data_IF_171075827504
#
_entry.id   IF_171075827504
#
_cell.length_a   1.000
_cell.length_b   1.000
_cell.length_c   1.000
_cell.angle_alpha   90.00
_cell.angle_beta   90.00
_cell.angle_gamma   90.00
#
_symmetry.space_group_name_H-M   'P 1'
#
loop_
_entity.id
_entity.type
_entity.pdbx_description
1 polymer ?
#
# COMPACT_ATOMS: atom_id res chain seq x y z
N UNK A 1 -31.00 -25.10 3.88
CA UNK A 1 -31.84 -23.19 3.90
C UNK A 1 -30.80 -22.64 4.90
N UNK A 2 -30.83 -22.82 5.83
CA UNK A 2 -30.23 -22.29 6.86
C UNK A 2 -28.98 -21.28 6.83
N UNK A 3 -27.90 -21.63 6.65
CA UNK A 3 -26.42 -21.21 5.60
C UNK A 3 -26.56 -19.64 5.07
N UNK A 4 -27.01 -19.44 4.04
CA UNK A 4 -27.24 -18.36 3.89
C UNK A 4 -27.80 -16.95 4.40
N UNK A 5 -29.25 -17.40 5.43
CA UNK A 5 -29.24 -16.56 6.65
C UNK A 5 -28.33 -15.92 7.75
N UNK A 6 -27.42 -17.07 7.73
CA UNK A 6 -26.22 -16.83 8.67
C UNK A 6 -25.38 -16.02 7.90
N UNK A 7 -24.90 -16.46 6.61
CA UNK A 7 -23.92 -15.06 5.87
C UNK A 7 -24.39 -13.86 5.45
N UNK A 8 -25.89 -13.52 5.30
CA UNK A 8 -26.24 -12.25 5.36
C UNK A 8 -26.33 -11.66 6.67
N UNK A 9 -26.78 -12.01 7.77
CA UNK A 9 -26.59 -11.81 9.24
C UNK A 9 -24.78 -11.55 9.71
N UNK A 10 -24.11 -11.84 9.50
CA UNK A 10 -22.90 -12.05 9.56
C UNK A 10 -22.10 -10.45 8.80
N UNK A 11 -22.65 -10.57 7.39
CA UNK A 11 -22.31 -9.55 6.11
C UNK A 11 -22.63 -8.25 7.02
N UNK A 12 -23.96 -8.26 7.41
CA UNK A 12 -24.96 -6.92 8.16
C UNK A 12 -23.84 -6.15 9.15
N UNK A 13 -23.65 -7.56 10.07
CA UNK A 13 -22.93 -7.40 11.85
C UNK A 13 -21.39 -6.95 11.57
N UNK A 14 -20.48 -6.99 10.16
CA UNK A 14 -19.29 -6.46 9.30
C UNK A 14 -19.92 -5.32 8.49
N UNK A 15 -21.15 -4.68 9.06
CA UNK A 15 -21.28 -3.07 8.26
C UNK A 15 -20.90 -2.99 6.89
N UNK A 16 -21.31 -3.99 6.38
CA UNK A 16 -21.85 -4.23 5.00
C UNK A 16 -22.76 -2.97 4.47
N UNK A 17 -23.86 -2.64 5.49
CA UNK A 17 -24.70 -1.40 4.71
C UNK A 17 -23.72 -0.25 4.67
N UNK A 18 -23.51 -0.09 6.06
CA UNK A 18 -22.66 1.07 5.93
C UNK A 18 -21.14 1.35 5.44
N UNK A 19 -20.53 0.18 4.67
CA UNK A 19 -19.90 0.10 3.47
C UNK A 19 -20.13 1.06 2.17
N UNK A 20 -21.31 0.34 2.03
CA UNK A 20 -22.27 0.31 0.38
C UNK A 20 -22.53 1.82 0.42
N UNK A 21 -22.83 2.75 1.85
CA UNK A 21 -23.57 4.11 1.85
C UNK A 21 -21.96 4.89 2.07
N UNK A 22 -20.63 4.77 2.22
CA UNK A 22 -19.54 5.07 1.78
C UNK A 22 -19.26 5.34 0.37
N UNK A 23 -19.12 3.90 -0.68
CA UNK A 23 -18.81 3.70 -1.42
C UNK A 23 -20.26 4.40 -2.35
N UNK A 24 -21.11 4.39 -2.09
CA UNK A 24 -22.06 5.23 -2.88
C UNK A 24 -21.95 7.02 -2.37
N UNK A 25 -21.53 7.85 -1.12
CA UNK A 25 -21.03 8.94 -1.19
C UNK A 25 -19.56 9.01 -2.23
N UNK A 26 -19.13 8.58 -2.34
CA UNK A 26 -17.68 8.30 -2.76
C UNK A 26 -18.27 8.15 -4.36
N UNK A 27 -19.02 6.90 -4.83
CA UNK A 27 -19.65 6.89 -6.23
C UNK A 27 -20.48 8.90 -6.83
N UNK A 28 -21.09 8.94 -5.69
CA UNK A 28 -22.09 10.19 -5.97
C UNK A 28 -21.19 11.48 -6.33
N UNK A 29 -20.07 11.80 -5.22
CA UNK A 29 -19.58 12.63 -5.42
C UNK A 29 -18.46 12.89 -6.67
N UNK A 30 -17.94 11.49 -6.86
CA UNK A 30 -17.30 11.47 -7.82
C UNK A 30 -17.66 11.84 -9.52
N UNK A 31 -18.80 10.98 -9.53
CA UNK A 31 -19.90 11.07 -10.57
C UNK A 31 -20.57 13.22 -10.87
N UNK A 32 -20.42 13.51 -9.74
CA UNK A 32 -20.79 15.07 -9.83
C UNK A 32 -19.90 15.85 -10.22
N UNK A 33 -18.85 15.77 -9.66
CA UNK A 33 -17.44 16.60 -9.73
C UNK A 33 -16.88 16.33 -11.40
N UNK A 34 -17.24 14.70 -12.17
CA UNK A 34 -17.08 14.31 -13.10
C UNK A 34 -17.57 15.05 -14.29
N UNK A 35 -19.22 15.23 -14.73
CA UNK A 35 -19.80 15.72 -15.29
C UNK A 35 -19.25 17.28 -14.56
N UNK A 36 -19.30 17.55 -13.73
CA UNK A 36 -18.86 19.59 -13.56
C UNK A 36 -17.48 19.55 -14.55
N UNK A 37 -16.96 18.56 -15.02
CA UNK A 37 -15.46 19.17 -14.89
C UNK A 37 -14.34 20.05 -13.98
N UNK A 38 -15.00 19.87 -12.44
CA UNK A 38 -14.13 20.39 -11.93
C UNK A 38 -13.69 19.50 -10.20
N UNK A 39 -12.86 19.76 -10.20
CA UNK A 39 -11.51 20.31 -10.83
C UNK A 39 -10.88 19.56 -11.85
N UNK A 40 -10.22 20.13 -13.09
CA UNK A 40 -9.92 19.41 -14.66
C UNK A 40 -9.33 18.28 -14.43
N UNK A 41 -8.31 17.96 -13.52
CA UNK A 41 -7.50 16.76 -13.13
C UNK A 41 -8.75 15.77 -12.58
N UNK A 42 -8.21 14.11 -13.45
CA UNK A 42 -8.94 13.10 -12.85
C UNK A 42 -8.54 12.56 -10.96
N UNK A 43 -7.60 12.79 -11.35
CA UNK A 43 -6.76 12.52 -9.73
C UNK A 43 -7.48 13.46 -8.54
N UNK A 44 -7.43 14.82 -8.99
CA UNK A 44 -7.93 15.32 -8.23
C UNK A 44 -9.56 15.34 -7.55
N UNK A 45 -10.22 14.83 -8.65
CA UNK A 45 -11.88 14.72 -8.46
C UNK A 45 -11.74 13.58 -7.71
N UNK A 46 -10.94 12.58 -7.82
CA UNK A 46 -10.93 11.11 -6.89
C UNK A 46 -10.65 11.43 -5.76
N UNK A 47 -9.59 12.30 -5.60
CA UNK A 47 -9.46 12.45 -3.81
C UNK A 47 -10.35 13.41 -3.18
N UNK A 48 -11.12 14.26 -4.04
CA UNK A 48 -12.12 15.04 -3.02
C UNK A 48 -13.15 13.61 -3.01
N UNK A 49 -13.64 13.15 -3.70
CA UNK A 49 -14.56 11.91 -3.39
C UNK A 49 -13.91 11.22 -2.49
N UNK A 50 -12.57 11.17 -2.54
CA UNK A 50 -12.61 10.01 -1.08
C UNK A 50 -12.90 10.90 0.00
N UNK A 51 -12.14 11.80 -0.19
CA UNK A 51 -12.05 12.73 1.28
C UNK A 51 -13.49 13.14 1.73
N UNK A 52 -14.72 13.26 0.55
CA UNK A 52 -15.32 13.67 1.32
C UNK A 52 -16.52 12.20 1.66
N UNK A 53 -16.32 11.14 1.01
CA UNK A 53 -16.32 9.62 1.67
C UNK A 53 -16.03 9.74 2.82
N UNK A 54 -14.92 9.78 3.18
CA UNK A 54 -14.34 9.51 4.91
C UNK A 54 -14.57 10.70 5.64
N UNK A 55 -15.47 12.34 5.49
CA UNK A 55 -16.38 12.88 6.15
C UNK A 55 -17.90 12.08 6.84
N UNK A 56 -18.47 11.98 5.30
CA UNK A 56 -19.54 10.93 5.58
C UNK A 56 -19.26 9.84 6.79
N UNK A 57 -18.36 8.96 6.88
CA UNK A 57 -17.84 7.94 7.72
C UNK A 57 -17.39 8.83 9.39
N UNK A 58 -17.20 10.21 9.61
CA UNK A 58 -17.18 10.51 10.50
C UNK A 58 -18.24 10.54 11.44
N UNK A 59 -19.47 10.70 10.23
CA UNK A 59 -21.14 11.14 11.28
C UNK A 59 -21.48 9.51 11.47
N UNK A 60 -20.61 8.43 11.03
CA UNK A 60 -21.44 7.42 10.59
C UNK A 60 -21.31 6.59 12.26
N UNK A 61 -22.53 5.31 12.27
CA UNK A 61 -21.73 5.03 13.66
C UNK A 61 -20.66 4.20 13.90
N UNK A 62 -20.32 3.82 15.27
CA UNK A 62 -19.47 3.10 15.86
C UNK A 62 -19.04 2.02 15.15
N UNK A 63 -19.66 1.25 14.46
CA UNK A 63 -19.96 -0.30 14.11
C UNK A 63 -19.23 0.18 12.69
N UNK A 64 -19.02 1.15 12.13
CA UNK A 64 -18.09 1.09 10.68
C UNK A 64 -16.96 1.59 11.40
N UNK A 65 -16.14 1.60 12.27
CA UNK A 65 -14.93 2.47 12.81
C UNK A 65 -14.31 0.84 12.71
N UNK A 66 -15.32 -0.12 13.54
CA UNK A 66 -14.50 -1.44 13.48
C UNK A 66 -14.18 -2.34 12.05
N UNK A 67 -14.80 -1.93 11.44
CA UNK A 67 -14.84 -2.80 10.14
C UNK A 67 -13.89 -1.97 9.11
N UNK A 68 -14.18 -0.66 9.33
CA UNK A 68 -12.61 0.36 8.32
C UNK A 68 -11.57 -0.18 8.97
N UNK A 69 -11.25 -0.32 10.23
CA UNK A 69 -9.77 -0.56 11.04
C UNK A 69 -9.30 -1.96 10.85
N UNK A 70 -10.62 -3.46 10.58
CA UNK A 70 -10.50 -4.34 9.86
C UNK A 70 -10.29 -4.64 8.69
N UNK A 71 -10.98 -3.23 7.84
CA UNK A 71 -10.21 -3.71 6.33
C UNK A 71 -9.12 -3.26 5.96
N UNK A 72 -9.04 -1.67 6.30
CA UNK A 72 -7.37 -0.87 6.56
C UNK A 72 -6.64 -2.32 6.87
N UNK A 73 -6.37 -3.27 7.98
CA UNK A 73 -5.71 -3.78 8.45
C UNK A 73 -5.66 -5.04 7.36
N UNK A 74 -6.57 -5.40 6.80
CA UNK A 74 -6.29 -6.17 5.78
C UNK A 74 -5.81 -5.60 4.22
N UNK A 75 -5.87 -4.49 4.28
CA UNK A 75 -5.53 -4.01 2.96
C UNK A 75 -4.11 -3.62 3.02
N UNK A 76 -4.26 -3.21 3.86
CA UNK A 76 -2.38 -3.28 4.56
C UNK A 76 -1.68 -4.71 4.54
N UNK A 77 -2.24 -5.71 5.17
CA UNK A 77 -1.60 -7.30 4.92
C UNK A 77 -1.69 -7.76 3.33
N UNK A 78 -2.66 -7.32 2.62
CA UNK A 78 -2.61 -7.55 0.91
C UNK A 78 -1.27 -6.61 -0.03
N UNK A 79 -1.49 -4.97 0.56
CA UNK A 79 -0.53 -4.18 0.09
C UNK A 79 1.05 -5.02 0.20
N UNK A 80 0.96 -5.24 1.61
CA UNK A 80 2.51 -6.06 2.10
C UNK A 80 2.65 -7.53 1.38
N UNK A 81 1.55 -8.20 1.64
CA UNK A 81 1.59 -9.16 0.04
C UNK A 81 2.31 -9.24 -0.88
N UNK A 82 2.02 -8.14 -1.37
CA UNK A 82 1.41 -7.58 -2.77
C UNK A 82 3.56 -7.08 -2.94
N UNK A 83 4.16 -6.52 -2.14
CA UNK A 83 5.29 -6.09 -1.62
C UNK A 83 6.14 -6.72 -1.88
N UNK A 84 5.94 -7.81 -0.71
CA UNK A 84 7.02 -9.04 -0.61
C UNK A 84 7.02 -9.80 -1.69
N UNK A 85 5.86 -10.28 -2.70
CA UNK A 85 5.98 -10.65 -4.43
C UNK A 85 7.12 -10.18 -4.90
N UNK A 86 6.59 -8.55 -4.84
CA UNK A 86 7.42 -7.68 -5.79
C UNK A 86 9.01 -7.95 -5.62
N UNK A 87 9.41 -8.00 -4.14
CA UNK A 87 10.66 -8.32 -3.49
C UNK A 87 11.32 -9.86 -4.14
N UNK A 88 10.24 -10.81 -4.12
CA UNK A 88 10.93 -11.95 -4.51
C UNK A 88 10.88 -12.11 -6.22
N UNK A 89 10.05 -11.54 -6.79
CA UNK A 89 10.15 -11.31 -8.09
C UNK A 89 11.71 -10.84 -9.00
N UNK A 90 11.94 -9.23 -7.81
CA UNK A 90 13.31 -9.19 -8.68
C UNK A 90 14.67 -9.86 -7.79
N UNK A 91 14.53 -10.44 -6.88
CA UNK A 91 15.34 -11.38 -5.97
C UNK A 91 15.75 -12.77 -6.85
N UNK A 92 14.33 -13.16 -7.65
CA UNK A 92 14.86 -14.15 -8.20
C UNK A 92 15.23 -14.14 -9.80
N UNK A 93 15.59 -12.58 -10.33
CA UNK A 93 16.09 -12.10 -10.97
C UNK A 93 15.55 -12.13 -12.56
N UNK A 94 13.67 -12.37 -12.21
CA UNK A 94 12.78 -11.88 -13.33
C UNK A 94 13.08 -10.61 -13.79
N UNK A 95 13.63 -10.49 -14.82
CA UNK A 95 14.11 -9.20 -15.58
C UNK A 95 12.67 -8.94 -16.45
N UNK A 96 11.87 -7.76 -15.80
CA UNK A 96 10.67 -7.11 -16.36
C UNK A 96 11.22 -5.90 -17.15
N UNK A 97 12.15 -5.64 -17.98
CA UNK A 97 12.58 -4.79 -18.63
C UNK A 97 13.14 -4.63 -20.09
N UNK A 98 12.74 -4.14 -20.93
CA UNK A 98 13.52 -3.71 -22.39
C UNK A 98 14.82 -3.39 -22.57
N UNK A 99 15.31 -4.27 -23.15
CA UNK A 99 16.65 -4.48 -23.65
C UNK A 99 17.70 -2.38 -24.08
N UNK A 100 18.05 -2.16 -23.28
CA UNK A 100 18.64 -0.52 -23.77
C UNK A 100 20.19 -1.18 -24.45
N UNK A 101 20.43 -1.55 -25.83
CA UNK A 101 21.91 -1.67 -26.19
C UNK A 101 22.76 -0.47 -25.86
N UNK A 102 23.75 -0.94 -24.93
CA UNK A 102 24.70 -0.42 -24.93
C UNK A 102 26.16 -0.20 -25.91
N UNK A 103 26.21 0.86 -26.71
CA UNK A 103 26.69 1.15 -27.50
C UNK A 103 28.28 0.61 -27.67
N UNK A 104 28.47 -1.26 -27.62
CA UNK A 104 30.20 -0.97 -27.99
C UNK A 104 30.96 -0.35 -28.20
N UNK A 105 32.07 -0.06 -28.04
CA UNK A 105 33.34 0.32 -28.73
C UNK A 105 33.76 -0.64 -30.01
N UNK A 106 33.59 -0.13 -31.30
CA UNK A 106 33.80 -0.81 -32.74
C UNK A 106 34.23 -2.53 -32.87
N UNK A 107 33.37 -3.05 -32.60
CA UNK A 107 33.77 -4.78 -32.90
C UNK A 107 33.43 -5.57 -31.78
N UNK A 108 32.34 -4.99 -30.50
CA UNK A 108 32.47 -6.18 -29.67
C UNK A 108 30.32 -6.21 -30.02
N UNK A 109 29.93 -6.98 -29.64
CA UNK A 109 28.43 -7.91 -30.16
C UNK A 109 27.96 -7.01 -28.79
N UNK A 110 26.64 -5.77 -29.06
CA UNK A 110 26.12 -5.33 -27.85
C UNK A 110 25.99 -6.30 -26.90
N UNK A 111 26.51 -6.09 -25.90
CA UNK A 111 26.02 -7.49 -24.31
C UNK A 111 24.59 -6.77 -23.75
N UNK A 112 23.55 -7.23 -24.30
CA UNK A 112 22.66 -6.62 -24.05
C UNK A 112 22.11 -6.70 -22.43
N UNK A 113 22.42 -6.07 -21.28
CA UNK A 113 22.49 -6.16 -19.70
C UNK A 113 21.19 -5.54 -19.56
N UNK A 114 19.85 -6.42 -19.56
CA UNK A 114 18.90 -5.80 -18.61
C UNK A 114 18.95 -4.88 -17.33
N UNK A 115 18.81 -3.70 -17.59
CA UNK A 115 19.05 -2.89 -16.07
C UNK A 115 17.56 -3.53 -15.22
N UNK A 116 18.01 -3.73 -14.06
CA UNK A 116 17.31 -3.83 -12.82
C UNK A 116 16.21 -2.95 -12.46
N UNK A 117 15.26 -2.88 -11.96
CA UNK A 117 13.95 -2.11 -11.89
C UNK A 117 14.62 -0.91 -10.97
N UNK A 118 15.23 -1.42 -9.96
CA UNK A 118 15.74 -0.87 -8.83
C UNK A 118 17.33 0.62 -8.98
N UNK A 119 17.39 -0.05 -10.31
CA UNK A 119 18.70 1.24 -10.73
C UNK A 119 18.05 2.02 -11.84
N UNK A 120 16.98 1.59 -12.88
CA UNK A 120 16.31 2.93 -13.11
C UNK A 120 15.76 3.64 -12.19
N UNK A 121 14.86 3.55 -11.16
CA UNK A 121 14.41 3.93 -9.84
C UNK A 121 14.54 3.88 -8.33
N UNK A 122 15.59 4.34 -8.07
CA UNK A 122 15.95 3.95 -6.53
C UNK A 122 15.54 4.58 -5.50
N UNK A 123 14.82 5.83 -5.86
CA UNK A 123 14.53 7.18 -4.92
C UNK A 123 12.99 6.86 -4.53
N UNK A 124 12.07 6.31 -5.84
CA UNK A 124 10.86 5.96 -5.82
C UNK A 124 10.61 4.91 -5.41
N UNK A 125 11.66 4.04 -5.06
CA UNK A 125 11.35 2.56 -4.39
C UNK A 125 11.46 2.37 -3.19
N UNK A 126 12.94 3.67 -2.98
CA UNK A 126 13.17 4.08 -1.40
C UNK A 126 12.10 4.69 -0.97
N UNK A 127 11.47 5.13 -1.54
CA UNK A 127 10.21 6.66 -1.13
C UNK A 127 8.89 5.54 -0.35
N UNK A 128 8.38 4.25 -1.22
CA UNK A 128 7.81 3.53 -1.14
C UNK A 128 8.28 2.40 -0.05
N UNK A 129 9.18 2.09 -0.16
CA UNK A 129 9.63 1.25 1.48
C UNK A 129 9.23 1.78 2.82
N UNK A 130 9.92 3.48 2.37
CA UNK A 130 9.57 4.21 3.59
C UNK A 130 8.21 4.46 4.38
N UNK A 131 7.33 4.84 3.27
CA UNK A 131 6.12 5.04 3.53
C UNK A 131 5.52 3.83 4.10
N UNK A 132 5.78 2.66 3.54
CA UNK A 132 5.67 1.20 3.98
C UNK A 132 6.20 0.84 5.58
N UNK A 133 7.00 0.80 6.00
CA UNK A 133 8.20 0.89 6.70
C UNK A 133 6.86 1.83 7.92
N UNK A 134 7.05 3.30 7.49
CA UNK A 134 5.92 4.39 8.28
C UNK A 134 4.55 3.42 8.63
N UNK A 135 3.79 3.09 7.93
CA UNK A 135 2.72 1.95 7.66
C UNK A 135 2.65 0.97 8.31
N UNK A 136 3.37 0.08 8.64
CA UNK A 136 3.69 -0.87 9.49
C UNK A 136 4.16 -1.39 10.88
N UNK A 137 4.95 0.06 11.00
CA UNK A 137 4.84 0.79 12.16
C UNK A 137 3.82 1.04 12.95
N UNK A 138 3.22 1.81 12.69
CA UNK A 138 2.07 2.29 12.84
C UNK A 138 0.47 1.18 13.25
N UNK A 139 0.70 0.25 11.95
CA UNK A 139 0.13 -1.14 12.14
C UNK A 139 0.43 -2.14 13.39
N UNK A 140 1.49 -2.34 13.63
CA UNK A 140 2.10 -2.59 14.41
C UNK A 140 1.95 -2.35 16.32
N UNK A 141 1.36 -0.99 16.57
CA UNK A 141 1.32 -0.78 17.73
C UNK A 141 2.70 0.34 17.91
N UNK A 142 3.39 0.97 17.16
CA UNK A 142 4.77 1.69 17.26
C UNK A 142 4.78 2.92 18.35
N UNK A 143 3.60 2.99 17.64
CA UNK A 143 2.91 4.43 18.48
C UNK A 143 2.37 4.31 20.01
N UNK A 144 1.90 2.93 20.14
CA UNK A 144 1.86 2.81 21.50
C UNK A 144 3.25 2.57 22.68
N UNK A 145 4.58 2.47 21.79
CA UNK A 145 5.89 2.50 22.31
C UNK A 145 6.52 4.30 22.10
N UNK A 146 6.02 5.06 21.12
CA UNK A 146 5.87 6.14 21.40
C UNK A 146 5.31 6.81 22.79
N UNK A 147 4.42 6.23 23.61
CA UNK A 147 3.62 6.80 24.74
C UNK A 147 1.92 7.03 24.37
N UNK A 148 1.96 6.94 22.91
CA UNK A 148 0.58 7.23 22.60
C UNK A 148 -0.50 5.75 22.84
N UNK A 149 -0.89 5.51 24.27
CA UNK A 149 -1.37 4.47 24.68
C UNK A 149 -2.82 4.57 24.22
N UNK A 150 -3.66 5.36 23.97
CA UNK A 150 -4.98 5.47 23.77
C UNK A 150 -5.69 4.72 22.34
N UNK A 151 -4.36 4.21 21.50
CA UNK A 151 -4.50 3.94 19.89
C UNK A 151 -4.57 2.44 19.88
N UNK A 152 -5.67 1.58 20.29
CA UNK A 152 -5.86 0.56 20.43
C UNK A 152 -5.37 -0.54 18.92
N UNK A 153 -4.39 -0.70 18.69
CA UNK A 153 -4.16 -1.45 17.50
C UNK A 153 -3.80 -2.61 17.87
N UNK A 154 -4.94 -3.61 17.38
CA UNK A 154 -5.09 -4.66 18.04
C UNK A 154 -3.77 -5.96 18.11
N UNK A 155 -3.74 -7.22 19.02
CA UNK A 155 -2.54 -7.66 19.55
C UNK A 155 -1.90 -8.60 18.26
N UNK A 156 -1.65 -8.17 16.78
CA UNK A 156 -0.55 -8.22 16.00
C UNK A 156 0.59 -7.87 16.29
N UNK A 157 0.91 -7.33 17.03
CA UNK A 157 2.34 -6.46 17.25
C UNK A 157 3.22 -7.07 16.85
N UNK A 158 3.89 -8.43 17.31
CA UNK A 158 4.91 -9.10 17.28
C UNK A 158 5.36 -9.17 15.94
N UNK A 159 4.80 -9.67 14.94
CA UNK A 159 4.82 -10.48 13.88
C UNK A 159 5.09 -9.23 12.85
N UNK A 160 3.95 -7.75 13.02
CA UNK A 160 4.48 -6.78 12.06
C UNK A 160 5.78 -5.95 12.19
N UNK A 161 6.11 -5.79 14.04
CA UNK A 161 7.65 -5.65 14.32
C UNK A 161 8.54 -6.16 13.65
N UNK A 162 8.57 -7.13 13.87
CA UNK A 162 10.02 -8.42 12.93
C UNK A 162 9.51 -7.90 11.52
N UNK A 163 8.64 -7.79 10.81
CA UNK A 163 8.58 -7.45 9.59
C UNK A 163 9.26 -5.83 9.00
N UNK A 164 8.99 -4.96 9.90
CA UNK A 164 9.37 -3.53 9.97
C UNK A 164 11.00 -3.92 9.99
N UNK A 165 11.40 -4.65 10.84
CA UNK A 165 12.94 -4.90 10.97
C UNK A 165 13.27 -5.55 9.58
N UNK A 166 12.92 -6.43 9.48
CA UNK A 166 13.29 -6.93 8.21
C UNK A 166 13.30 -5.91 6.70
N UNK A 167 12.37 -5.27 7.07
CA UNK A 167 12.21 -4.18 5.31
C UNK A 167 13.80 -3.36 6.06
N UNK A 168 13.70 -2.82 7.08
CA UNK A 168 14.75 -1.80 7.39
C UNK A 168 15.98 -2.59 6.82
N UNK A 169 16.73 -4.20 7.60
CA UNK A 169 17.54 -4.44 7.10
C UNK A 169 18.21 -4.33 6.01
N UNK A 170 16.65 -5.22 4.97
CA UNK A 170 16.98 -4.76 3.49
C UNK A 170 17.09 -3.93 2.71
N UNK A 171 16.55 -2.79 3.06
CA UNK A 171 16.70 -1.14 3.20
C UNK A 171 18.37 -0.80 3.29
N UNK A 172 18.87 -0.84 4.37
CA UNK A 172 20.15 -1.20 4.46
C UNK A 172 21.15 -1.47 3.62
N UNK A 173 20.90 -2.90 3.53
CA UNK A 173 21.88 -3.61 2.91
C UNK A 173 21.51 -3.75 1.22
N UNK A 174 20.68 -2.97 0.74
CA UNK A 174 20.63 -2.22 -0.72
C UNK A 174 21.72 -1.02 -0.39
N UNK A 175 21.21 -0.50 0.24
CA UNK A 175 22.09 0.86 0.41
C UNK A 175 23.68 0.65 0.47
N UNK A 176 24.11 0.16 1.44
CA UNK A 176 25.84 -0.30 1.61
C UNK A 176 26.23 -0.99 0.35
N UNK A 177 25.09 -1.52 -0.33
CA UNK A 177 25.85 -2.45 -1.46
C UNK A 177 26.18 -1.29 -2.98
N UNK A 178 25.06 -0.29 -2.22
CA UNK A 178 25.60 0.87 -3.55
C UNK A 178 27.04 1.52 -3.70
N UNK A 179 26.69 1.95 -2.30
CA UNK A 179 28.49 2.52 -1.83
C UNK A 179 29.18 1.68 -2.09
N UNK A 180 29.53 0.65 -2.04
CA UNK A 180 30.71 -0.35 -2.78
C UNK A 180 31.26 -0.10 -4.33
N UNK A 181 30.39 -0.10 -4.75
CA UNK A 181 30.55 0.34 -6.52
C UNK A 181 30.43 1.67 -7.01
N UNK A 182 30.94 2.63 -6.42
CA UNK A 182 30.96 3.98 -6.17
C UNK A 182 32.64 4.17 -5.69
N UNK A 183 33.43 3.59 -4.95
CA UNK A 183 34.59 3.55 -5.18
C UNK A 183 35.61 2.60 -5.84
#
# INVERSE_FOLDING_TARGET
MSNHLTVLSQLERLGFPDLLLWLLTFAVVYGVLSQAKIPKSAASRAIISIVSGMLVLMAAPASLISVISMMSTNLILIVLGLLVLIVFTEASGVRLGKYEGVHGKKGQEPTRIPKRFYEEHPLEVGLVLIVLAALVFIGSGGLSLLGFQNINLGQSSLISIGFLVAVILAVLFLYFEKGEKEE
#
